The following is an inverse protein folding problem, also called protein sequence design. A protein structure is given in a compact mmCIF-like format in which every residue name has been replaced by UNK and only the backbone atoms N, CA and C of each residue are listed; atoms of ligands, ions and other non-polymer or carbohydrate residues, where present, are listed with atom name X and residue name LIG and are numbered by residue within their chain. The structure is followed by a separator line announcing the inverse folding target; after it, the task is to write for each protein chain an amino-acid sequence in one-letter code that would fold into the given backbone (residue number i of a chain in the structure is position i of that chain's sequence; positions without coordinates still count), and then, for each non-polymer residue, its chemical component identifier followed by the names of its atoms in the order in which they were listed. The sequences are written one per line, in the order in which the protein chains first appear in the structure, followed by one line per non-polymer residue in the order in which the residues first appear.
data_IF_441690765652
#
_entry.id   IF_441690765652
#
_cell.length_a   1.000
_cell.length_b   1.000
_cell.length_c   1.000
_cell.angle_alpha   90.00
_cell.angle_beta   90.00
_cell.angle_gamma   90.00
#
_symmetry.space_group_name_H-M   'P 1'
#
loop_
_entity.id
_entity.type
_entity.pdbx_description
1 polymer ?
#
# COMPACT_ATOMS: atom_id res chain seq x y z
N UNK A 1 -24.41 16.91 0.61
CA UNK A 1 -23.33 16.52 1.91
C UNK A 1 -22.05 17.31 1.78
N UNK A 2 -21.62 17.60 2.57
CA UNK A 2 -20.10 17.97 2.40
C UNK A 2 -19.37 16.76 2.70
N UNK A 3 -18.48 16.29 1.87
CA UNK A 3 -17.94 15.44 2.52
C UNK A 3 -16.78 16.02 3.52
N UNK A 4 -16.34 15.33 4.65
CA UNK A 4 -15.76 15.73 6.17
C UNK A 4 -14.51 15.55 5.41
N UNK A 5 -13.54 16.43 5.71
CA UNK A 5 -12.17 16.84 5.31
C UNK A 5 -11.27 14.85 6.20
N UNK A 6 -10.42 14.58 4.89
CA UNK A 6 -10.00 13.85 5.32
C UNK A 6 -8.66 13.81 6.82
N UNK A 7 -9.13 12.67 7.74
CA UNK A 7 -8.33 12.81 8.90
C UNK A 7 -6.68 11.99 8.85
N UNK A 8 -5.86 12.78 8.83
CA UNK A 8 -4.56 12.73 8.97
C UNK A 8 -4.42 12.40 10.42
N UNK A 9 -3.49 11.41 10.54
CA UNK A 9 -2.95 11.15 11.98
C UNK A 9 -1.23 10.85 11.76
N UNK A 10 -0.26 12.35 12.16
CA UNK A 10 1.15 12.15 11.94
C UNK A 10 1.58 11.76 13.18
N UNK A 11 2.51 10.70 12.77
CA UNK A 11 3.33 9.92 14.64
C UNK A 11 4.60 10.42 14.37
N UNK A 12 5.32 11.51 14.92
CA UNK A 12 6.24 11.80 14.88
C UNK A 12 6.80 12.51 15.49
N UNK A 13 8.42 12.53 16.44
CA UNK A 13 8.64 13.11 17.35
C UNK A 13 9.56 14.89 16.96
N UNK A 14 9.97 15.08 16.03
CA UNK A 14 10.45 16.20 15.74
C UNK A 14 9.12 16.94 15.27
N UNK A 15 9.06 17.74 16.64
CA UNK A 15 7.86 18.77 16.48
C UNK A 15 7.70 19.65 15.69
N UNK A 16 8.51 20.60 15.06
CA UNK A 16 8.81 21.74 13.95
C UNK A 16 8.94 20.43 12.66
N UNK A 17 9.09 19.05 12.15
CA UNK A 17 8.61 18.88 11.19
C UNK A 17 7.32 18.55 11.18
N UNK A 18 6.68 17.96 12.44
CA UNK A 18 5.06 17.34 12.20
C UNK A 18 4.10 18.59 12.40
N UNK A 19 4.78 19.76 12.63
CA UNK A 19 4.41 20.96 12.60
C UNK A 19 4.06 21.52 10.50
N UNK A 20 5.21 21.32 10.36
CA UNK A 20 5.54 21.97 9.16
C UNK A 20 4.54 21.33 8.35
N UNK A 21 4.94 19.84 8.25
CA UNK A 21 3.91 18.71 7.51
C UNK A 21 2.44 19.35 7.76
N UNK A 22 2.26 19.56 9.03
CA UNK A 22 0.68 19.66 9.44
C UNK A 22 0.10 20.95 8.34
N UNK A 23 0.48 22.15 9.00
CA UNK A 23 0.09 23.42 8.23
C UNK A 23 0.35 23.09 6.46
N UNK A 24 1.13 22.40 5.93
CA UNK A 24 1.03 22.31 4.55
C UNK A 24 -0.33 21.62 4.44
N UNK A 25 -0.18 20.25 5.04
CA UNK A 25 -1.99 19.19 4.61
C UNK A 25 -2.82 19.70 5.11
N UNK A 26 -2.59 20.72 5.83
CA UNK A 26 -4.22 21.81 6.58
C UNK A 26 -4.27 22.52 5.01
N UNK A 27 -3.32 23.54 4.74
CA UNK A 27 -3.67 24.09 3.82
C UNK A 27 -4.11 23.66 2.25
N UNK A 28 -3.78 22.24 2.04
CA UNK A 28 -4.66 21.18 1.28
C UNK A 28 -6.12 20.77 1.61
N UNK A 29 -6.64 20.80 2.68
CA UNK A 29 -7.77 20.74 2.44
C UNK A 29 -8.05 19.31 3.63
N UNK A 30 -6.86 18.85 4.04
CA UNK A 30 -6.95 17.84 5.14
C UNK A 30 -6.94 18.38 6.19
N UNK A 31 -7.55 17.07 7.56
CA UNK A 31 -7.95 17.35 8.84
C UNK A 31 -6.41 16.40 9.48
N UNK A 32 -6.00 17.10 10.18
CA UNK A 32 -4.43 16.42 10.80
C UNK A 32 -4.17 16.70 12.25
N UNK A 33 -4.08 15.50 12.87
CA UNK A 33 -3.76 15.61 14.23
C UNK A 33 -1.77 14.77 14.19
N UNK A 34 -1.43 15.15 15.62
CA UNK A 34 -0.09 14.71 15.30
C UNK A 34 0.49 14.13 17.01
N UNK A 35 0.82 12.85 16.82
CA UNK A 35 1.32 12.13 17.82
C UNK A 35 2.79 12.43 18.36
N UNK A 36 3.32 12.73 19.00
CA UNK A 36 4.89 12.55 19.64
C UNK A 36 5.26 11.35 19.82
N UNK A 37 4.52 10.68 20.85
CA UNK A 37 4.86 9.21 21.93
C UNK A 37 5.06 8.61 20.78
N UNK A 38 5.50 7.52 20.29
CA UNK A 38 5.36 6.46 19.87
C UNK A 38 4.67 4.82 20.73
N UNK A 39 4.76 5.10 22.15
CA UNK A 39 4.22 4.79 22.68
C UNK A 39 2.97 4.84 22.66
N UNK A 40 2.36 6.07 22.58
CA UNK A 40 0.99 5.93 22.32
C UNK A 40 0.08 5.87 21.25
N UNK A 41 1.14 5.96 20.30
CA UNK A 41 0.31 6.11 18.66
C UNK A 41 -0.67 5.42 18.36
N UNK A 42 -0.06 3.56 19.01
CA UNK A 42 -0.56 2.25 18.35
C UNK A 42 -1.83 2.15 18.56
N UNK A 43 -2.35 2.60 20.49
CA UNK A 43 -3.73 3.05 20.67
C UNK A 43 -4.42 3.77 20.19
N UNK A 44 -3.87 5.12 19.82
CA UNK A 44 -4.87 6.46 19.57
C UNK A 44 -5.05 5.92 17.98
N UNK A 45 -3.79 5.34 16.83
CA UNK A 45 -4.31 4.69 15.90
C UNK A 45 -5.83 3.81 15.54
N UNK A 46 -5.88 3.01 16.60
CA UNK A 46 -6.92 2.17 16.67
C UNK A 46 -8.19 2.67 17.53
N UNK A 47 -8.14 3.41 18.25
CA UNK A 47 -9.58 4.22 18.88
C UNK A 47 -9.78 5.32 18.02
N UNK A 48 -8.76 5.75 17.18
CA UNK A 48 -9.81 7.38 16.93
C UNK A 48 -9.62 6.80 14.91
N UNK A 49 -8.60 5.15 14.47
CA UNK A 49 -9.19 5.37 13.28
C UNK A 49 -9.27 6.26 12.46
N UNK A 50 -7.90 7.06 11.83
CA UNK A 50 -7.85 7.78 11.30
C UNK A 50 -7.64 7.53 9.69
N UNK A 51 -8.10 8.53 8.83
CA UNK A 51 -8.29 7.99 7.50
C UNK A 51 -7.24 7.85 6.57
N UNK A 52 -5.68 7.76 7.31
CA UNK A 52 -4.44 7.58 6.86
C UNK A 52 -3.77 8.33 8.02
N UNK A 53 -2.68 6.81 8.19
CA UNK A 53 -1.39 7.41 9.13
C UNK A 53 -0.26 7.97 8.59
N UNK A 54 0.12 9.19 8.78
CA UNK A 54 1.82 8.91 8.37
C UNK A 54 2.98 8.56 9.70
N UNK A 55 3.53 7.45 9.40
CA UNK A 55 4.12 7.23 10.91
C UNK A 55 5.83 7.16 10.57
N UNK A 56 6.40 7.66 11.57
CA UNK A 56 8.31 7.41 11.29
C UNK A 56 8.51 6.30 11.74
N UNK A 57 9.49 5.78 10.99
CA UNK A 57 10.45 4.66 11.85
C UNK A 57 11.67 4.91 12.89
N UNK A 58 11.70 6.27 12.85
CA UNK A 58 13.01 6.46 14.29
C UNK A 58 11.67 7.12 15.05
N UNK A 59 11.00 6.71 16.26
CA UNK A 59 10.32 7.01 17.67
C UNK A 59 11.19 6.37 18.23
N UNK A 60 11.07 7.77 19.48
CA UNK A 60 11.32 7.15 20.72
C UNK A 60 10.57 6.31 21.17
N UNK A 61 10.78 5.10 22.23
CA UNK A 61 10.28 4.36 23.18
C UNK A 61 9.72 3.46 22.28
N UNK A 62 8.56 3.54 20.83
CA UNK A 62 8.05 2.02 20.42
C UNK A 62 9.08 2.58 18.45
N UNK A 63 9.73 1.41 18.41
CA UNK A 63 9.67 2.12 16.62
C UNK A 63 8.16 1.87 15.60
N UNK A 64 8.78 2.39 14.53
CA UNK A 64 7.69 2.73 13.85
C UNK A 64 7.30 1.06 13.20
N UNK A 65 7.74 0.24 13.32
CA UNK A 65 7.35 -0.91 12.98
C UNK A 65 7.00 -1.99 13.84
N UNK A 66 7.22 -1.58 14.76
CA UNK A 66 6.69 -2.51 15.75
C UNK A 66 5.21 -1.93 15.80
N UNK A 67 5.14 -0.76 15.89
CA UNK A 67 3.56 0.00 16.15
C UNK A 67 2.68 -0.44 14.78
N UNK A 68 3.18 -0.22 13.09
CA UNK A 68 2.48 -0.95 12.03
C UNK A 68 2.34 -2.38 12.44
N UNK A 69 3.34 -3.14 13.27
CA UNK A 69 2.45 -4.61 13.27
C UNK A 69 1.80 -4.79 14.60
N UNK A 70 1.52 -4.03 15.52
CA UNK A 70 0.63 -3.86 16.38
C UNK A 70 -0.94 -3.92 15.78
N UNK A 71 -0.71 -2.74 15.06
CA UNK A 71 -2.16 -1.39 14.73
C UNK A 71 -2.91 -2.90 13.79
N UNK A 72 -2.27 -3.29 12.37
CA UNK A 72 -2.60 -3.84 11.97
C UNK A 72 -3.64 -5.39 11.54
N UNK A 73 -3.76 -5.56 12.78
CA UNK A 73 -4.89 -6.43 13.26
C UNK A 73 -5.90 -5.75 13.71
N UNK A 74 -6.28 -4.64 14.21
CA UNK A 74 -6.73 -3.23 13.93
C UNK A 74 -7.33 -2.51 13.78
N UNK A 75 -6.38 -2.62 12.62
CA UNK A 75 -6.77 -1.05 11.55
C UNK A 75 -6.53 -1.43 10.22
N UNK A 76 -7.21 -1.51 9.61
CA UNK A 76 -7.29 -1.65 7.94
C UNK A 76 -6.84 -0.06 6.94
N UNK A 77 -7.12 1.05 7.84
CA UNK A 77 -6.54 2.13 7.02
C UNK A 77 -5.31 2.53 6.34
N UNK A 78 -4.55 3.00 5.61
CA UNK A 78 -3.51 3.16 5.06
C UNK A 78 -2.35 3.59 5.88
N UNK A 79 -1.23 3.29 5.87
CA UNK A 79 -0.11 3.94 6.47
C UNK A 79 0.91 3.86 5.86
N UNK A 80 1.60 5.16 6.10
CA UNK A 80 2.55 5.89 4.72
C UNK A 80 3.59 5.91 5.92
N UNK A 81 4.57 5.04 5.98
CA UNK A 81 6.14 5.26 6.32
C UNK A 81 7.12 6.60 6.23
N UNK A 82 7.34 7.06 6.98
CA UNK A 82 8.41 7.90 7.16
C UNK A 82 10.22 7.71 7.21
N UNK A 83 10.90 7.22 6.68
CA UNK A 83 12.26 6.45 6.97
C UNK A 83 13.36 7.86 6.35
N UNK A 84 14.55 7.34 7.38
CA UNK A 84 15.47 8.26 7.56
C UNK A 84 16.69 7.98 6.31
N UNK A 85 16.59 6.22 5.77
CA UNK A 85 17.27 5.73 4.91
C UNK A 85 16.80 5.05 3.55
N UNK A 86 17.62 5.44 2.89
CA UNK A 86 16.99 4.75 1.10
C UNK A 86 17.54 3.26 0.93
N UNK A 87 18.25 2.55 1.84
CA UNK A 87 18.22 1.35 2.01
C UNK A 87 17.54 0.34 2.04
N UNK A 88 17.62 -0.31 0.95
CA UNK A 88 16.86 -1.26 0.77
C UNK A 88 16.26 -2.59 1.47
N UNK A 89 16.94 -2.45 2.43
CA UNK A 89 16.42 -3.37 4.18
C UNK A 89 15.31 -2.66 4.48
N UNK A 90 15.56 -1.35 4.91
CA UNK A 90 14.47 -0.81 5.79
C UNK A 90 13.23 -0.27 5.07
N UNK A 91 13.32 -0.18 3.97
CA UNK A 91 12.12 -0.22 2.77
C UNK A 91 11.40 -1.58 3.19
N UNK A 92 12.19 -2.87 2.20
CA UNK A 92 11.86 -4.45 2.34
C UNK A 92 10.79 -4.00 4.19
N UNK A 93 11.71 -4.11 4.81
CA UNK A 93 11.43 -4.44 6.22
C UNK A 93 10.13 -3.83 6.91
N UNK A 94 9.88 -2.36 6.39
CA UNK A 94 8.61 -1.40 6.93
C UNK A 94 7.42 -2.03 5.80
N UNK A 95 7.81 -2.37 4.32
CA UNK A 95 6.55 -3.11 3.84
C UNK A 95 6.44 -4.20 4.07
N UNK A 96 7.16 -5.31 4.69
CA UNK A 96 6.70 -6.41 5.08
C UNK A 96 6.05 -6.45 6.50
N UNK A 97 5.99 -5.63 7.25
CA UNK A 97 5.73 -5.01 8.69
C UNK A 97 3.82 -4.66 8.24
N UNK A 98 3.58 -4.10 6.91
CA UNK A 98 2.07 -4.06 6.05
C UNK A 98 1.85 -2.62 5.84
N UNK A 99 2.93 -1.76 5.74
CA UNK A 99 2.96 -0.72 5.48
C UNK A 99 2.61 -0.44 4.18
N UNK A 100 1.68 0.56 3.47
CA UNK A 100 1.04 0.72 2.28
C UNK A 100 2.01 1.08 1.23
N UNK A 101 2.84 2.20 1.99
CA UNK A 101 3.92 2.82 1.38
C UNK A 101 4.76 3.82 2.06
N UNK A 102 5.74 3.84 1.71
CA UNK A 102 7.23 4.85 2.36
C UNK A 102 7.47 5.95 1.81
N UNK A 103 8.01 6.92 2.16
CA UNK A 103 8.51 7.96 2.10
C UNK A 103 10.09 8.40 2.28
N UNK A 104 11.21 8.75 1.89
CA UNK A 104 12.64 8.92 2.45
C UNK A 104 12.48 9.93 2.78
N UNK A 105 13.41 10.71 4.20
CA UNK A 105 13.36 11.85 4.83
C UNK A 105 14.96 12.33 3.84
N UNK A 106 14.85 13.60 3.45
CA UNK A 106 13.93 14.22 4.06
C UNK A 106 12.83 14.75 2.78
N UNK A 107 11.53 15.20 3.51
CA UNK A 107 10.56 14.50 3.41
C UNK A 107 10.35 15.73 2.41
N UNK A 108 10.02 15.60 0.97
CA UNK A 108 8.90 16.74 -0.48
C UNK A 108 7.63 16.77 0.10
N UNK A 109 7.23 18.33 0.58
CA UNK A 109 5.55 18.28 1.13
C UNK A 109 4.78 18.05 -0.04
N UNK A 110 5.21 18.11 -1.10
CA UNK A 110 4.38 17.82 -2.65
C UNK A 110 4.48 16.65 -2.62
N UNK A 111 5.74 15.80 -3.02
CA UNK A 111 5.75 13.98 -3.09
C UNK A 111 4.97 13.42 -1.63
N UNK A 112 4.66 14.18 -0.62
CA UNK A 112 4.06 13.33 0.67
C UNK A 112 2.34 13.54 0.29
N UNK A 113 1.81 14.93 -0.04
CA UNK A 113 0.80 14.88 -0.30
C UNK A 113 0.52 13.93 -1.30
N UNK A 114 0.78 14.12 -2.90
CA UNK A 114 0.69 13.21 -3.44
C UNK A 114 0.95 11.83 -3.15
N UNK A 115 1.25 11.32 -2.34
CA UNK A 115 1.45 9.76 -2.12
C UNK A 115 -0.03 9.62 -0.96
N UNK A 116 0.06 10.42 0.09
CA UNK A 116 -1.44 10.66 0.84
C UNK A 116 -2.76 10.60 0.01
N UNK A 117 -2.97 11.67 -0.94
CA UNK A 117 -3.85 11.09 -1.92
C UNK A 117 -4.33 10.23 -2.78
N UNK A 118 -3.02 9.66 -3.29
CA UNK A 118 -3.19 8.31 -3.87
C UNK A 118 -3.33 7.63 -2.76
N UNK A 119 -3.35 7.16 -1.65
CA UNK A 119 -3.65 6.12 -0.82
C UNK A 119 -4.97 6.59 -0.20
N UNK A 120 -5.31 7.84 -0.09
CA UNK A 120 -6.79 8.12 -0.18
C UNK A 120 -8.07 7.46 -0.82
N UNK A 121 -7.68 8.18 -2.61
CA UNK A 121 -8.52 8.00 -3.62
C UNK A 121 -8.59 6.50 -3.35
N UNK A 122 -8.12 5.52 -3.40
CA UNK A 122 -8.56 4.12 -3.12
C UNK A 122 -9.39 3.52 -2.61
N UNK A 123 -9.62 4.44 -1.69
CA UNK A 123 -10.36 4.52 -0.40
C UNK A 123 -11.83 4.83 -0.63
N UNK A 124 -12.04 6.17 -1.47
CA UNK A 124 -13.15 6.57 -2.25
C UNK A 124 -13.83 6.11 -3.61
N UNK A 125 -12.64 5.31 -4.56
CA UNK A 125 -12.98 4.60 -5.86
C UNK A 125 -12.72 3.60 -6.10
N UNK A 126 -12.75 2.16 -5.33
CA UNK A 126 -12.66 0.82 -5.62
C UNK A 126 -12.51 0.80 -7.09
N UNK A 127 -14.09 1.24 -7.76
CA UNK A 127 -14.45 0.67 -8.68
C UNK A 127 -13.45 1.62 -10.27
N UNK A 128 -12.92 3.11 -9.95
CA UNK A 128 -12.51 3.66 -10.92
C UNK A 128 -11.37 3.05 -11.67
N UNK A 129 -10.36 2.01 -11.59
CA UNK A 129 -9.57 1.15 -12.12
C UNK A 129 -9.77 0.66 -13.20
N UNK A 130 -10.91 -0.24 -12.72
CA UNK A 130 -11.78 -1.06 -14.33
C UNK A 130 -13.20 -1.09 -14.58
N UNK A 131 -13.85 0.13 -15.45
CA UNK A 131 -15.37 -0.52 -15.88
C UNK A 131 -15.60 -1.83 -16.94
N UNK A 132 -15.74 -2.77 -16.04
CA UNK A 132 -16.39 -3.89 -16.35
C UNK A 132 -16.52 -4.93 -15.75
N UNK A 133 -15.63 -5.45 -14.98
CA UNK A 133 -15.95 -6.80 -14.39
C UNK A 133 -15.58 -6.40 -12.80
N UNK A 134 -16.57 -6.88 -11.95
CA UNK A 134 -16.53 -6.70 -10.26
C UNK A 134 -15.89 -8.19 -9.59
N UNK A 135 -16.06 -9.25 -10.51
CA UNK A 135 -15.40 -10.30 -10.06
C UNK A 135 -14.32 -11.27 -10.85
N UNK A 136 -13.14 -11.68 -10.68
CA UNK A 136 -12.81 -11.97 -11.48
C UNK A 136 -12.41 -13.61 -10.50
N UNK A 137 -12.37 -15.17 -11.54
CA UNK A 137 -12.10 -16.09 -10.98
C UNK A 137 -10.60 -16.75 -11.80
N UNK A 138 -9.77 -17.30 -11.06
CA UNK A 138 -8.76 -17.92 -11.61
C UNK A 138 -8.71 -19.46 -10.96
N UNK A 139 -9.30 -20.15 -11.43
CA UNK A 139 -8.84 -21.45 -11.04
C UNK A 139 -9.90 -21.62 -9.73
N UNK A 140 -8.83 -21.73 -8.24
CA UNK A 140 -8.88 -21.22 -7.21
C UNK A 140 -9.41 -20.03 -6.47
N UNK A 141 -8.41 -19.11 -7.20
CA UNK A 141 -8.27 -17.98 -6.89
C UNK A 141 -9.48 -17.17 -7.13
N UNK A 142 -10.37 -16.65 -6.27
CA UNK A 142 -11.70 -15.70 -6.66
C UNK A 142 -11.16 -13.93 -6.45
N UNK A 143 -11.34 -12.72 -6.78
CA UNK A 143 -11.06 -11.75 -6.36
C UNK A 143 -11.89 -10.76 -6.55
N UNK A 144 -12.76 -9.88 -5.57
CA UNK A 144 -13.57 -8.91 -5.85
C UNK A 144 -13.05 -7.87 -5.52
N UNK A 145 -13.49 -6.90 -6.55
CA UNK A 145 -13.46 -5.35 -6.39
C UNK A 145 -14.14 -4.72 -5.51
N UNK A 146 -15.79 -4.98 -5.78
CA UNK A 146 -16.20 -4.20 -4.63
C UNK A 146 -16.39 -4.34 -3.10
N UNK A 147 -16.07 -6.07 -3.02
CA UNK A 147 -15.57 -6.03 -1.42
C UNK A 147 -14.58 -5.61 -1.38
N UNK A 148 -13.27 -5.68 -2.12
CA UNK A 148 -12.08 -5.32 -1.99
C UNK A 148 -11.18 -6.59 -0.91
N UNK A 149 -11.70 -7.71 -1.58
CA UNK A 149 -11.67 -8.95 -0.56
C UNK A 149 -11.11 -10.43 -1.96
N UNK A 150 -10.10 -11.31 -1.41
CA UNK A 150 -9.63 -12.69 -2.14
C UNK A 150 -9.74 -13.32 -1.48
N UNK A 151 -9.89 -14.82 -2.24
CA UNK A 151 -10.74 -16.17 -1.89
C UNK A 151 -9.32 -16.94 -2.25
N UNK A 152 -8.73 -17.79 -2.08
CA UNK A 152 -8.42 -19.01 -2.51
C UNK A 152 -9.03 -20.33 -2.04
N UNK A 153 -9.30 -20.97 -2.85
CA UNK A 153 -10.84 -21.96 -2.66
C UNK A 153 -11.76 -21.20 -1.70
N UNK A 154 -12.00 -21.90 -1.07
CA UNK A 154 -12.94 -21.00 0.27
C UNK A 154 -12.43 -20.15 1.48
N UNK A 155 -11.06 -20.13 1.72
CA UNK A 155 -11.01 -19.15 2.19
C UNK A 155 -10.13 -17.74 1.94
N UNK A 156 -10.92 -17.08 2.89
CA UNK A 156 -10.44 -15.29 2.68
C UNK A 156 -9.00 -15.26 2.67
N UNK A 157 -8.69 -14.81 2.10
CA UNK A 157 -6.94 -14.00 1.88
C UNK A 157 -6.59 -12.90 2.75
N UNK A 158 -5.73 -12.76 3.44
CA UNK A 158 -5.30 -11.44 4.02
C UNK A 158 -4.43 -10.95 3.62
N UNK A 159 -5.22 -9.88 2.78
CA UNK A 159 -4.47 -8.37 2.23
C UNK A 159 -4.66 -7.01 2.34
N UNK A 160 -3.36 -6.84 2.29
CA UNK A 160 -3.37 -5.27 2.43
C UNK A 160 -4.64 -4.12 1.54
N UNK A 161 -4.23 -2.80 1.64
CA UNK A 161 -5.21 -2.27 0.78
C UNK A 161 -4.12 -2.25 -0.64
N UNK A 162 -3.04 -2.10 -0.08
CA UNK A 162 -1.88 -2.14 -1.27
C UNK A 162 -1.74 -3.34 -1.94
N UNK A 163 -2.00 -4.14 -1.59
CA UNK A 163 -1.63 -5.19 -1.76
C UNK A 163 -2.90 -5.98 -2.47
N UNK A 164 -4.02 -5.81 -2.14
CA UNK A 164 -5.10 -6.31 -2.82
C UNK A 164 -5.41 -5.17 -4.50
N UNK A 165 -4.85 -3.87 -4.73
CA UNK A 165 -4.75 -3.09 -5.24
C UNK A 165 -3.98 -3.86 -6.50
N UNK A 166 -2.67 -4.02 -6.51
CA UNK A 166 -1.66 -4.55 -6.70
C UNK A 166 -1.99 -6.02 -7.31
N UNK A 167 -2.79 -6.89 -6.29
CA UNK A 167 -3.58 -7.79 -7.65
C UNK A 167 -4.75 -7.95 -8.46
N UNK A 168 -5.39 -7.33 -8.16
CA UNK A 168 -6.07 -6.31 -8.66
C UNK A 168 -5.76 -6.17 -10.09
N UNK A 169 -5.14 -5.56 -10.42
CA UNK A 169 -4.34 -4.38 -10.99
C UNK A 169 -3.42 -5.45 -12.17
N UNK A 170 -2.94 -6.86 -11.86
CA UNK A 170 -2.13 -7.63 -12.52
C UNK A 170 -3.28 -8.86 -12.97
N UNK A 171 -4.31 -8.86 -12.10
CA UNK A 171 -5.31 -10.07 -12.69
C UNK A 171 -6.68 -9.58 -13.64
N UNK A 172 -6.91 -8.14 -13.53
CA UNK A 172 -7.53 -7.09 -14.70
C UNK A 172 -6.72 -7.58 -16.05
N UNK A 173 -5.67 -7.43 -15.91
CA UNK A 173 -4.67 -7.61 -16.97
C UNK A 173 -3.97 -8.62 -17.59
N UNK A 174 -4.68 -9.98 -17.64
CA UNK A 174 -4.11 -11.69 -17.69
C UNK A 174 -3.72 -11.78 -18.86
N UNK A 175 -1.70 -12.58 -19.39
CA UNK A 175 -1.53 -12.47 -20.03
C UNK A 175 -0.48 -11.55 -20.79
N UNK A 176 -1.46 -10.17 -20.17
CA UNK A 176 -0.31 -8.89 -20.48
C UNK A 176 1.18 -8.09 -19.74
N UNK A 177 2.23 -8.11 -19.66
CA UNK A 177 3.22 -7.70 -19.04
C UNK A 177 2.91 -6.26 -18.22
N UNK A 178 2.81 -5.85 -17.07
CA UNK A 178 3.17 -4.36 -16.80
C UNK A 178 4.22 -3.98 -16.15
N UNK A 179 4.96 -3.24 -16.95
CA UNK A 179 5.93 -2.51 -16.46
C UNK A 179 5.94 -1.95 -15.05
N UNK A 180 6.96 -2.07 -14.30
CA UNK A 180 7.25 -1.19 -13.10
C UNK A 180 6.41 0.19 -12.95
N UNK A 181 6.94 0.96 -14.30
CA UNK A 181 6.70 2.10 -14.40
C UNK A 181 4.68 2.35 -14.86
N UNK A 182 4.42 1.52 -15.47
CA UNK A 182 2.92 1.25 -15.44
C UNK A 182 2.41 1.14 -14.54
N UNK A 183 2.53 0.41 -13.39
CA UNK A 183 1.93 -0.25 -12.21
C UNK A 183 2.14 0.63 -11.67
N UNK A 184 3.32 1.37 -11.26
CA UNK A 184 3.47 2.71 -10.14
C UNK A 184 2.84 3.77 -10.87
N UNK A 185 2.45 4.03 -12.05
CA UNK A 185 1.47 5.24 -12.73
C UNK A 185 0.12 4.45 -11.99
N UNK A 186 -0.56 3.86 -12.73
CA UNK A 186 -1.95 3.20 -12.48
C UNK A 186 -2.08 3.26 -10.95
N UNK A 187 -1.30 2.79 -9.73
CA UNK A 187 -1.33 2.36 -8.79
C UNK A 187 -1.18 3.63 -7.58
N UNK A 188 -0.43 4.60 -8.59
CA UNK A 188 0.36 5.86 -7.38
C UNK A 188 -0.23 6.91 -8.45
N UNK A 189 -0.44 7.16 -9.52
CA UNK A 189 -0.50 8.25 -10.02
C UNK A 189 0.44 9.26 -10.08
N UNK A 190 1.89 8.65 -9.62
CA UNK A 190 3.31 9.82 -10.38
C UNK A 190 3.91 8.20 -10.92
N UNK A 191 5.30 9.65 -11.77
CA UNK A 191 6.34 8.95 -11.60
C UNK A 191 7.13 7.71 -11.33
N UNK A 192 7.81 6.67 -11.87
CA UNK A 192 8.35 6.07 -11.35
C UNK A 192 10.15 6.38 -11.32
N UNK A 193 10.69 6.46 -9.94
CA UNK A 193 12.26 7.28 -9.75
C UNK A 193 13.18 6.14 -10.24
N UNK A 194 12.67 4.84 -10.56
CA UNK A 194 13.65 3.85 -10.86
C UNK A 194 14.53 3.01 -9.91
N UNK A 195 13.94 3.62 -8.10
CA UNK A 195 14.69 3.04 -7.10
C UNK A 195 13.56 2.15 -6.14
N UNK A 196 12.73 2.58 -6.43
CA UNK A 196 11.30 2.44 -5.67
C UNK A 196 10.88 0.23 -5.75
N UNK A 197 11.36 0.37 -4.38
CA UNK A 197 10.90 -1.54 -4.52
C UNK A 197 9.77 -2.03 -3.99
N UNK A 198 8.78 -1.04 -3.54
CA UNK A 198 8.04 -1.42 -2.97
C UNK A 198 6.70 -2.33 -3.90
N UNK A 199 6.79 -2.19 -5.43
CA UNK A 199 6.03 -3.48 -6.03
C UNK A 199 6.77 -4.67 -5.72
N UNK A 200 7.95 -4.71 -5.75
CA UNK A 200 9.03 -6.05 -5.91
C UNK A 200 8.41 -6.90 -4.38
N UNK A 201 8.36 -6.22 -3.71
CA UNK A 201 8.41 -6.42 -2.23
C UNK A 201 6.72 -6.96 -2.20
N UNK A 202 6.01 -6.27 -2.58
CA UNK A 202 4.65 -6.56 -2.35
C UNK A 202 4.07 -7.55 -3.27
N UNK A 203 4.84 -8.26 -4.81
CA UNK A 203 4.85 -9.05 -4.92
C UNK A 203 5.20 -10.48 -4.48
N UNK A 204 6.47 -10.56 -3.85
CA UNK A 204 6.61 -11.21 -2.98
C UNK A 204 6.00 -11.99 -1.68
N UNK A 205 5.02 -11.13 -1.11
CA UNK A 205 4.46 -11.00 -0.31
C UNK A 205 2.98 -11.70 -0.72
N UNK A 206 2.42 -11.29 -2.01
CA UNK A 206 1.24 -11.47 -2.33
C UNK A 206 1.02 -13.38 -3.07
N UNK A 207 2.46 -13.52 -3.46
CA UNK A 207 2.68 -14.56 -3.99
C UNK A 207 2.59 -16.34 -3.08
N UNK A 208 2.94 -16.28 -2.03
CA UNK A 208 2.31 -16.97 -1.02
C UNK A 208 1.14 -16.97 -0.40
N UNK A 209 0.61 -15.84 0.43
CA UNK A 209 -1.26 -15.80 -0.37
C UNK A 209 -1.95 -16.22 -1.28
N UNK A 210 -1.69 -16.61 -2.33
CA UNK A 210 -2.28 -16.71 -3.65
C UNK A 210 -2.40 -17.89 -3.77
N UNK A 211 -0.93 -18.84 -3.44
CA UNK A 211 -0.45 -20.34 -3.07
C UNK A 211 0.24 -20.56 -4.54
N UNK A 212 0.69 -18.88 -4.53
CA UNK A 212 2.09 -19.31 -5.61
C UNK A 212 3.70 -19.27 -5.01
N UNK A 213 4.50 -20.32 -6.12
CA UNK A 213 5.67 -20.35 -5.26
C UNK A 213 6.54 -19.38 -5.27
N UNK A 214 7.23 -18.61 -4.20
CA UNK A 214 7.91 -17.38 -4.57
C UNK A 214 9.28 -17.88 -5.59
N UNK A 215 9.69 -18.95 -5.00
CA UNK A 215 10.96 -19.12 -6.12
C UNK A 215 10.79 -19.49 -7.71
N UNK A 216 9.50 -20.44 -7.42
CA UNK A 216 8.90 -21.01 -8.99
C UNK A 216 7.23 -20.30 -9.06
N UNK A 217 7.68 -19.30 -8.95
CA UNK A 217 6.20 -18.66 -9.67
C UNK A 217 5.23 -19.12 -10.82
N UNK A 218 4.28 -19.45 -10.61
CA UNK A 218 3.48 -20.18 -11.94
C UNK A 218 2.15 -18.48 -12.36
N UNK A 219 1.94 -18.03 -11.20
CA UNK A 219 0.52 -17.07 -11.08
C UNK A 219 1.49 -15.53 -11.78
N UNK A 220 1.99 -15.48 -10.92
CA UNK A 220 2.31 -14.19 -10.96
C UNK A 220 3.97 -13.82 -11.40
N UNK A 221 4.49 -13.83 -12.54
CA UNK A 221 5.89 -14.62 -13.57
C UNK A 221 6.47 -13.08 -13.22
N UNK A 222 7.78 -12.80 -12.53
CA UNK A 222 8.75 -11.69 -12.99
C UNK A 222 9.33 -12.06 -14.52
N UNK A 223 8.82 -10.83 -14.92
CA UNK A 223 10.05 -11.13 -16.57
C UNK A 223 11.10 -10.04 -16.40
N UNK A 224 11.92 -10.37 -16.25
CA UNK A 224 13.48 -9.79 -16.46
C UNK A 224 13.60 -8.62 -17.23
N UNK A 225 13.73 -7.07 -16.69
CA UNK A 225 13.76 -6.17 -17.31
C UNK A 225 12.81 -5.32 -17.87
N UNK A 226 11.56 -6.21 -17.64
CA UNK A 226 10.36 -6.03 -18.24
C UNK A 226 8.92 -5.64 -17.02
N UNK A 227 9.20 -6.64 -16.26
CA UNK A 227 8.26 -6.28 -15.17
C UNK A 227 7.31 -7.19 -14.44
N UNK A 228 5.93 -7.23 -14.28
CA UNK A 228 5.41 -8.73 -14.14
C UNK A 228 4.07 -9.08 -14.91
N UNK A 229 4.23 -10.22 -15.01
CA UNK A 229 2.83 -10.78 -15.87
C UNK A 229 1.96 -11.71 -14.93
N UNK A 230 0.50 -11.60 -15.13
CA UNK A 230 -0.53 -12.70 -14.16
C UNK A 230 -0.37 -13.90 -15.65
N UNK A 231 -0.80 -15.02 -15.50
CA UNK A 231 -1.01 -15.73 -16.59
C UNK A 231 -2.27 -16.49 -15.74
N UNK A 232 -3.33 -16.44 -16.41
CA UNK A 232 -4.31 -17.17 -16.19
C UNK A 232 -4.29 -18.78 -16.76
N UNK A 233 -5.15 -19.43 -16.19
CA UNK A 233 -4.97 -21.10 -16.84
C UNK A 233 -5.53 -21.16 -18.37
N UNK A 234 -6.54 -20.04 -18.67
CA UNK A 234 -6.77 -19.95 -20.40
C UNK A 234 -5.39 -19.65 -21.52
N UNK A 235 -4.02 -19.44 -20.13
CA UNK A 235 -2.75 -18.89 -20.91
C UNK A 235 -2.28 -20.21 -21.41
N UNK A 236 -2.18 -20.89 -20.29
CA UNK A 236 -1.43 -22.15 -20.25
C UNK A 236 -1.99 -23.52 -20.69
N UNK A 237 -2.76 -22.78 -21.80
CA UNK A 237 -2.98 -24.56 -22.28
C UNK A 237 -3.22 -23.88 -24.27
N UNK A 238 -2.24 -23.30 -24.00
CA UNK A 238 -2.21 -22.76 -25.09
C UNK A 238 -0.52 -22.78 -25.81
N UNK A 239 0.49 -22.95 -25.09
CA UNK A 239 1.85 -23.73 -25.20
C UNK A 239 2.10 -25.06 -24.97
#
# INVERSE_FOLDING_TARGET
MEQGAWRILIVEDDQRLAELTREYLESNGLAVSIEADGALAAQRIVDETPDLVVLDLMLPGEDGLSICRKVREQYDGPILMLTARADDLDQVLGLETGADDYVCKPVRPRLLLARIRALLRRRENPDAATAGARRLQFGPLVIDSALREAWLREHQIELTGAEFDLLWLLTSNPGRILSREEIFAELRGIEYDGQDRSIDVRISRIRPKIGDDPDHPRLIKTVRGKGYLFVSEAAVAMV
#
